data_IF_173038617776
#
_entry.id   IF_173038617776
#
_cell.length_a   1.000
_cell.length_b   1.000
_cell.length_c   1.000
_cell.angle_alpha   90.00
_cell.angle_beta   90.00
_cell.angle_gamma   90.00
#
_symmetry.space_group_name_H-M   'P 1'
#
loop_
_entity.id
_entity.type
_entity.pdbx_description
1 polymer ?
#
# COMPACT_ATOMS: atom_id res chain seq x y z
N UNK A 1 33.81 -4.70 -19.82
CA UNK A 1 31.97 -5.18 -20.39
C UNK A 1 31.45 -4.79 -19.43
N UNK A 2 31.07 -4.00 -18.59
CA UNK A 2 29.82 -3.74 -18.11
C UNK A 2 28.55 -3.35 -18.31
N UNK A 3 27.67 -3.76 -18.54
CA UNK A 3 26.13 -3.38 -18.76
C UNK A 3 25.62 -2.23 -18.40
N UNK A 4 25.32 -1.13 -18.44
CA UNK A 4 24.39 -0.42 -18.18
C UNK A 4 23.04 -0.78 -17.55
N UNK A 5 23.01 -0.78 -16.24
CA UNK A 5 21.60 -1.09 -16.23
C UNK A 5 20.93 0.40 -16.67
N UNK A 6 18.94 0.50 -17.05
CA UNK A 6 18.55 1.40 -17.90
C UNK A 6 18.19 2.28 -16.35
N UNK A 7 17.46 3.59 -16.11
CA UNK A 7 17.71 4.36 -15.52
C UNK A 7 16.46 4.31 -14.93
N UNK A 8 16.35 4.61 -13.50
CA UNK A 8 15.65 4.88 -12.68
C UNK A 8 14.16 5.44 -13.14
N UNK A 9 13.25 4.91 -12.78
CA UNK A 9 12.57 5.94 -13.15
C UNK A 9 11.25 6.09 -12.04
N UNK A 10 11.98 7.04 -11.19
CA UNK A 10 11.54 8.32 -9.84
C UNK A 10 10.31 9.07 -10.27
N UNK A 11 9.43 8.07 -10.16
CA UNK A 11 7.61 8.45 -9.82
C UNK A 11 7.63 9.72 -8.75
N UNK A 12 8.24 11.05 -9.17
CA UNK A 12 7.37 11.78 -7.60
C UNK A 12 6.25 12.47 -7.80
N UNK A 13 5.52 12.09 -7.04
CA UNK A 13 3.93 12.49 -7.26
C UNK A 13 4.17 13.98 -6.66
N UNK A 14 3.89 15.32 -7.51
CA UNK A 14 3.91 16.36 -6.65
C UNK A 14 2.68 16.44 -6.13
N UNK A 15 3.14 16.69 -4.78
CA UNK A 15 1.61 17.19 -3.78
C UNK A 15 1.14 18.66 -3.98
N UNK A 16 -0.14 18.53 -4.26
CA UNK A 16 -0.63 20.20 -4.44
C UNK A 16 -0.79 20.10 -3.37
N UNK A 17 -0.08 21.40 -2.20
CA UNK A 17 -0.35 22.05 -1.18
C UNK A 17 -1.42 23.41 -1.78
N UNK A 18 -2.80 22.50 -0.64
CA UNK A 18 -3.43 24.32 -0.51
C UNK A 18 -3.58 24.15 1.15
N UNK A 19 -2.83 25.11 1.75
CA UNK A 19 -3.25 25.45 3.25
C UNK A 19 -4.63 26.02 3.93
N UNK A 20 -5.02 26.01 5.36
CA UNK A 20 -5.78 26.42 5.77
C UNK A 20 -7.30 26.38 5.34
N UNK A 21 -7.99 26.00 6.35
CA UNK A 21 -9.57 26.20 7.05
C UNK A 21 -10.64 25.67 5.66
N UNK A 22 -10.85 25.00 5.69
CA UNK A 22 -12.30 24.47 4.36
C UNK A 22 -13.65 25.27 4.56
N UNK A 23 -13.34 26.55 4.17
CA UNK A 23 -14.22 27.12 3.38
C UNK A 23 -15.21 26.65 2.43
N UNK A 24 -16.55 26.61 2.13
CA UNK A 24 -17.36 25.88 0.83
C UNK A 24 -16.68 25.95 -0.27
N UNK A 25 -15.95 26.99 -0.90
CA UNK A 25 -15.49 26.71 -2.42
C UNK A 25 -14.37 25.42 -2.49
N UNK A 26 -13.65 24.91 -0.64
CA UNK A 26 -12.44 24.19 -1.15
C UNK A 26 -12.99 22.82 -1.55
N UNK A 27 -14.66 22.57 -0.55
CA UNK A 27 -14.97 21.82 -0.70
C UNK A 27 -15.62 21.26 -2.01
N UNK A 28 -16.27 22.34 -2.44
CA UNK A 28 -16.76 22.30 -3.62
C UNK A 28 -15.54 21.66 -4.93
N UNK A 29 -14.37 22.47 -4.39
CA UNK A 29 -13.43 21.94 -5.36
C UNK A 29 -12.72 20.69 -5.66
N UNK A 30 -12.59 20.06 -4.10
CA UNK A 30 -12.20 18.54 -3.67
C UNK A 30 -13.54 17.85 -4.65
N UNK A 31 -14.62 17.81 -4.18
CA UNK A 31 -15.45 17.29 -4.92
C UNK A 31 -15.91 17.41 -6.30
N UNK A 32 -15.46 18.31 -7.17
CA UNK A 32 -15.33 18.59 -8.53
C UNK A 32 -14.34 17.47 -9.10
N UNK A 33 -12.97 17.85 -8.29
CA UNK A 33 -11.71 17.21 -8.89
C UNK A 33 -11.97 14.93 -8.61
N UNK A 34 -12.70 15.30 -7.96
CA UNK A 34 -12.89 13.71 -7.40
C UNK A 34 -13.81 13.19 -8.44
N UNK A 35 -15.01 13.88 -9.18
CA UNK A 35 -15.84 13.78 -10.07
C UNK A 35 -15.14 13.50 -11.19
N UNK A 36 -14.58 14.33 -11.56
CA UNK A 36 -13.75 14.32 -12.90
C UNK A 36 -12.81 12.74 -12.70
N UNK A 37 -11.88 12.88 -11.85
CA UNK A 37 -11.47 11.83 -11.51
C UNK A 37 -11.88 10.80 -11.89
N UNK A 38 -13.05 10.09 -11.28
CA UNK A 38 -13.86 8.60 -11.59
C UNK A 38 -15.01 9.09 -12.70
N UNK A 39 -14.78 10.22 -13.02
CA UNK A 39 -15.49 9.85 -14.85
C UNK A 39 -14.38 9.42 -15.49
N UNK A 40 -13.66 10.00 -15.64
CA UNK A 40 -12.33 9.69 -16.13
C UNK A 40 -11.82 8.20 -15.94
N UNK A 41 -12.29 7.22 -15.35
CA UNK A 41 -11.88 5.55 -14.87
C UNK A 41 -12.20 4.86 -16.12
N UNK A 42 -11.50 4.00 -16.30
CA UNK A 42 -11.73 2.97 -17.52
C UNK A 42 -12.56 1.91 -16.49
N UNK A 43 -13.43 0.80 -17.10
CA UNK A 43 -13.83 0.18 -16.47
C UNK A 43 -13.72 -1.07 -15.46
N UNK A 44 -12.22 -1.30 -15.24
CA UNK A 44 -11.36 -1.68 -15.02
C UNK A 44 -11.01 -1.22 -13.54
N UNK A 45 -10.54 -0.07 -13.78
CA UNK A 45 -10.55 1.08 -12.92
C UNK A 45 -11.32 1.51 -12.13
N UNK A 46 -12.90 1.56 -12.68
CA UNK A 46 -14.06 1.70 -11.64
C UNK A 46 -14.23 0.86 -11.04
N UNK A 47 -14.04 -0.74 -11.31
CA UNK A 47 -14.15 -1.71 -10.49
C UNK A 47 -13.20 -1.65 -9.29
N UNK A 48 -12.04 -1.57 -9.30
CA UNK A 48 -11.00 -1.12 -8.78
C UNK A 48 -10.70 -0.42 -7.50
N UNK A 49 -11.49 0.86 -8.07
CA UNK A 49 -11.76 2.08 -7.35
C UNK A 49 -13.18 2.03 -6.35
N UNK A 50 -13.83 0.96 -6.62
CA UNK A 50 -15.29 0.64 -5.93
C UNK A 50 -14.65 -0.26 -5.05
N UNK A 51 -14.26 -1.69 -5.37
CA UNK A 51 -13.52 -2.60 -4.77
C UNK A 51 -12.67 -1.49 -3.42
N UNK A 52 -11.66 -1.08 -3.57
CA UNK A 52 -10.96 -0.58 -2.63
C UNK A 52 -11.36 0.29 -1.35
N UNK A 53 -12.51 1.33 -1.76
CA UNK A 53 -13.95 1.95 -1.17
C UNK A 53 -14.38 1.54 0.00
N UNK A 54 -14.97 0.13 -0.37
CA UNK A 54 -15.66 -0.99 -0.31
C UNK A 54 -15.03 -1.41 1.04
N UNK A 55 -13.45 -2.35 0.57
CA UNK A 55 -12.64 -2.59 1.55
C UNK A 55 -12.30 -1.35 2.67
N UNK A 56 -12.14 -0.16 2.42
CA UNK A 56 -11.86 0.53 3.22
C UNK A 56 -12.46 0.70 4.37
N UNK A 57 -14.21 1.43 3.51
CA UNK A 57 -15.33 1.57 4.65
C UNK A 57 -15.77 0.11 5.33
N UNK A 58 -15.82 -1.34 5.00
CA UNK A 58 -16.68 -2.15 5.53
C UNK A 58 -15.66 -2.95 5.95
N UNK A 59 -14.04 -3.11 6.12
CA UNK A 59 -12.72 -4.12 6.23
C UNK A 59 -12.12 -3.40 6.78
N UNK A 60 -11.33 -2.16 6.31
CA UNK A 60 -9.82 -1.82 7.24
C UNK A 60 -10.08 -1.13 8.10
N UNK A 61 -10.88 -0.17 8.21
CA UNK A 61 -11.45 1.05 8.97
C UNK A 61 -12.68 0.35 10.45
N UNK A 62 -13.53 -0.48 9.85
CA UNK A 62 -14.24 -0.59 11.00
C UNK A 62 -13.70 -2.00 12.08
N UNK A 63 -12.33 -2.73 11.23
CA UNK A 63 -12.00 -3.86 12.14
C UNK A 63 -10.60 -3.09 12.73
N UNK A 64 -10.16 -1.98 12.47
CA UNK A 64 -8.98 -1.46 13.31
C UNK A 64 -8.19 -1.83 12.37
N UNK A 65 -7.35 -2.24 10.87
CA UNK A 65 -6.86 -3.07 10.59
C UNK A 65 -5.36 -2.09 10.44
N UNK A 66 -4.29 -2.21 10.76
CA UNK A 66 -2.99 -1.85 10.68
C UNK A 66 -1.91 -2.70 10.60
N UNK A 67 -1.25 -1.80 10.09
CA UNK A 67 0.02 -2.80 9.38
C UNK A 67 -0.03 -4.03 8.31
N UNK A 68 -1.10 -3.70 7.94
CA UNK A 68 -1.89 -5.35 6.91
C UNK A 68 -1.43 -4.34 5.38
N UNK A 69 -0.22 -4.00 5.37
CA UNK A 69 -0.14 -3.36 3.45
C UNK A 69 -0.01 -4.76 2.89
N UNK A 70 0.80 -6.18 2.89
CA UNK A 70 1.30 -7.21 2.53
C UNK A 70 -0.52 -8.00 2.21
N UNK A 71 -1.12 -8.22 3.12
CA UNK A 71 -2.47 -8.87 3.51
C UNK A 71 -3.41 -7.55 2.40
N UNK A 72 -3.19 -6.53 2.69
CA UNK A 72 -4.51 -6.09 1.72
C UNK A 72 -4.20 -5.71 0.74
N UNK A 73 -2.83 -5.87 0.34
CA UNK A 73 -2.42 -5.55 -1.39
C UNK A 73 -2.84 -6.78 -1.80
N UNK A 74 -2.38 -8.21 -1.42
CA UNK A 74 -2.72 -9.32 -1.96
C UNK A 74 -4.24 -10.22 -2.25
N UNK A 75 -4.70 -9.76 -0.80
CA UNK A 75 -5.96 -9.30 -1.11
C UNK A 75 -7.04 -9.01 -2.29
N UNK A 76 -6.72 -7.47 -2.60
CA UNK A 76 -7.07 -6.90 -3.23
C UNK A 76 -6.71 -7.35 -4.64
N UNK A 77 -5.64 -7.78 -4.66
CA UNK A 77 -4.91 -8.53 -6.13
C UNK A 77 -5.84 -9.85 -6.56
N UNK A 78 -6.37 -10.47 -5.52
CA UNK A 78 -6.63 -11.88 -5.77
C UNK A 78 -8.25 -11.55 -5.86
N UNK A 79 -9.58 -10.63 -5.68
CA UNK A 79 -10.60 -10.17 -5.55
C UNK A 79 -10.40 -9.69 -6.85
N UNK A 80 -9.60 -8.94 -7.47
CA UNK A 80 -9.91 -8.17 -8.88
C UNK A 80 -9.49 -9.25 -9.66
N UNK A 81 -8.58 -9.98 -9.59
CA UNK A 81 -8.30 -11.63 -10.81
C UNK A 81 -9.30 -12.44 -10.79
N UNK A 82 -9.67 -13.07 -9.31
CA UNK A 82 -10.39 -13.82 -9.53
C UNK A 82 -12.30 -13.53 -9.42
N UNK A 83 -12.97 -12.48 -9.04
CA UNK A 83 -14.10 -12.27 -8.83
C UNK A 83 -14.58 -11.15 -10.05
N UNK A 84 -13.68 -10.47 -10.82
CA UNK A 84 -13.74 -9.46 -11.75
C UNK A 84 -12.77 -9.51 -12.89
N UNK A 85 -11.68 -10.36 -12.97
CA UNK A 85 -10.96 -10.64 -14.22
C UNK A 85 -9.91 -9.62 -14.37
N UNK A 86 -9.87 -8.63 -13.66
CA UNK A 86 -9.36 -7.51 -13.43
C UNK A 86 -7.74 -8.03 -12.89
N UNK A 87 -7.06 -7.33 -14.22
CA UNK A 87 -5.36 -7.56 -13.90
C UNK A 87 -4.57 -6.48 -13.18
N UNK A 88 -3.91 -7.28 -12.47
CA UNK A 88 -3.02 -6.56 -11.45
C UNK A 88 -1.82 -7.19 -10.79
N UNK A 89 -1.04 -5.94 -10.45
CA UNK A 89 0.44 -6.78 -9.82
C UNK A 89 0.56 -6.51 -8.00
N UNK A 90 0.64 -7.15 -7.71
CA UNK A 90 1.16 -6.89 -5.90
C UNK A 90 2.83 -6.61 -5.82
N UNK A 91 2.82 -5.17 -6.17
CA UNK A 91 4.23 -4.87 -5.74
C UNK A 91 5.04 -4.96 -4.51
N UNK A 92 5.89 -5.42 -3.98
CA UNK A 92 7.02 -5.59 -3.05
C UNK A 92 8.03 -4.07 -2.81
N UNK A 93 8.03 -2.95 -1.80
CA UNK A 93 8.76 -2.16 -2.07
C UNK A 93 9.06 -1.77 -0.72
N UNK A 94 9.60 -0.35 -0.82
CA UNK A 94 9.92 0.34 0.33
C UNK A 94 9.54 1.64 0.23
N UNK A 95 8.83 2.10 1.42
CA UNK A 95 8.65 3.87 1.12
C UNK A 95 9.13 4.56 2.52
N UNK A 96 9.29 6.08 2.88
CA UNK A 96 10.03 6.95 3.48
C UNK A 96 9.84 8.12 3.21
N UNK A 97 10.09 9.11 4.18
CA UNK A 97 8.86 10.11 4.31
C UNK A 97 10.02 11.67 4.06
N UNK A 98 11.26 10.53 3.35
CA UNK A 98 12.15 11.69 2.88
C UNK A 98 13.63 11.55 3.86
N UNK A 99 13.42 10.73 4.78
CA UNK A 99 14.65 10.42 5.65
C UNK A 99 15.18 9.20 4.79
N UNK A 100 16.74 8.45 5.28
CA UNK A 100 17.24 7.59 4.89
C UNK A 100 16.36 5.93 5.60
N UNK A 101 15.43 5.98 6.47
CA UNK A 101 14.54 4.92 6.90
C UNK A 101 13.46 4.14 6.07
N UNK A 102 13.37 3.61 5.74
CA UNK A 102 12.84 2.52 5.03
C UNK A 102 12.07 1.70 5.53
N UNK A 103 10.57 1.59 4.95
CA UNK A 103 9.83 0.79 5.73
C UNK A 103 9.56 -0.56 4.40
N UNK A 104 9.33 -1.31 4.76
CA UNK A 104 9.33 -2.65 4.01
C UNK A 104 7.56 -2.15 3.63
N UNK A 105 7.11 -2.51 2.56
CA UNK A 105 5.47 -1.87 1.69
C UNK A 105 5.02 -2.76 0.80
N UNK A 106 3.83 -2.98 0.71
CA UNK A 106 2.99 -3.24 -0.21
C UNK A 106 2.10 -2.25 -0.90
N UNK A 107 2.05 -2.44 -2.41
CA UNK A 107 0.74 -1.73 -3.19
C UNK A 107 0.24 -2.34 -4.19
N UNK A 108 -0.38 -2.25 -4.64
CA UNK A 108 -0.65 -2.88 -5.85
C UNK A 108 -0.75 -2.12 -7.40
N UNK A 109 -0.55 -2.66 -8.27
CA UNK A 109 -0.54 -1.49 -9.81
C UNK A 109 -1.49 -2.53 -10.35
N UNK A 110 -2.32 -1.33 -10.68
CA UNK A 110 -3.93 -1.50 -11.88
C UNK A 110 -3.56 -0.63 -12.77
N UNK A 111 -2.77 -1.17 -13.98
CA UNK A 111 -3.09 -0.36 -15.39
C UNK A 111 -1.99 0.83 -14.90
N UNK A 112 -0.95 0.45 -14.84
CA UNK A 112 0.16 1.20 -14.43
C UNK A 112 -0.18 2.22 -13.42
N UNK A 113 -0.78 2.89 -12.93
CA UNK A 113 -1.69 3.28 -11.35
C UNK A 113 -1.62 2.43 -10.24
N UNK A 114 -0.76 3.32 -9.21
CA UNK A 114 -0.98 2.72 -8.30
C UNK A 114 -2.24 3.01 -7.22
N UNK A 115 -2.01 1.88 -6.27
CA UNK A 115 -3.29 1.15 -5.53
C UNK A 115 -2.79 1.03 -3.86
N UNK A 116 -2.85 1.78 -2.34
CA UNK A 116 -2.16 1.69 -1.37
C UNK A 116 -3.41 2.39 -0.38
N UNK A 117 -3.72 1.24 0.11
CA UNK A 117 -5.28 1.35 0.81
C UNK A 117 -4.47 1.33 2.59
N UNK A 118 -2.88 1.12 2.63
CA UNK A 118 -2.12 0.98 3.91
C UNK A 118 -1.35 1.65 4.40
N UNK A 119 -0.90 2.84 4.04
CA UNK A 119 0.33 3.97 4.22
C UNK A 119 -0.61 4.81 5.23
N UNK A 120 -1.89 4.91 5.26
CA UNK A 120 -2.62 5.73 6.40
C UNK A 120 -2.42 4.91 7.53
N UNK A 121 -2.16 3.96 7.74
CA UNK A 121 -2.63 2.91 9.04
C UNK A 121 -1.13 2.18 9.30
N UNK A 122 -0.34 2.43 9.89
CA UNK A 122 0.71 1.90 10.18
C UNK A 122 0.44 1.28 11.77
N UNK A 123 1.45 0.50 12.00
CA UNK A 123 1.42 -0.31 13.43
C UNK A 123 1.99 0.89 14.36
N UNK A 124 3.13 1.58 14.38
CA UNK A 124 3.09 2.47 15.56
C UNK A 124 2.99 4.03 15.68
N UNK A 125 2.74 4.64 15.08
CA UNK A 125 2.40 6.22 15.68
C UNK A 125 1.53 6.82 14.48
N UNK A 126 0.25 7.66 15.06
CA UNK A 126 -0.50 8.24 14.20
C UNK A 126 0.18 9.11 13.49
N UNK A 127 1.25 10.07 13.78
CA UNK A 127 2.01 10.35 13.19
C UNK A 127 2.57 10.18 12.19
N UNK A 128 2.95 9.03 11.86
CA UNK A 128 3.50 8.00 10.55
C UNK A 128 2.52 7.74 9.64
N UNK A 129 0.83 8.59 9.90
CA UNK A 129 -0.28 8.37 8.74
C UNK A 129 0.07 8.72 7.36
N UNK A 130 0.38 7.98 6.49
CA UNK A 130 0.69 8.39 4.86
C UNK A 130 -0.50 8.67 4.42
N UNK A 131 -0.58 8.65 3.46
CA UNK A 131 -2.01 9.34 2.03
C UNK A 131 -2.73 7.97 2.00
N UNK A 132 -4.02 7.78 1.65
CA UNK A 132 -4.30 6.72 0.66
C UNK A 132 -4.07 7.11 -0.49
N UNK A 133 -3.96 6.12 -1.12
CA UNK A 133 -3.79 6.70 -2.58
C UNK A 133 -4.85 5.35 -3.86
N UNK A 134 -5.48 5.59 -4.74
CA UNK A 134 -6.29 4.63 -5.42
C UNK A 134 -6.27 5.40 -6.51
N UNK A 135 -5.97 4.64 -7.17
CA UNK A 135 -5.13 5.13 -8.98
C UNK A 135 -4.81 6.15 -8.94
N UNK A 136 -3.11 6.10 -8.66
CA UNK A 136 -2.80 7.61 -8.01
C UNK A 136 -3.21 8.78 -8.03
N UNK A 137 -4.89 9.18 -7.87
CA UNK A 137 -5.48 9.88 -6.74
C UNK A 137 -5.03 9.95 -5.23
N UNK A 138 -4.44 10.50 -4.58
CA UNK A 138 -4.20 10.58 -3.20
C UNK A 138 -5.21 11.00 -2.59
N UNK A 139 -5.91 10.17 -1.99
CA UNK A 139 -6.90 10.79 -0.47
C UNK A 139 -6.01 11.12 0.67
N UNK A 140 -5.84 12.31 0.88
CA UNK A 140 -5.19 12.88 2.03
C UNK A 140 -6.18 12.06 3.26
N UNK A 141 -4.90 11.76 4.29
CA UNK A 141 -5.66 10.82 5.63
C UNK A 141 -5.39 12.03 5.95
N UNK A 142 -5.15 11.82 8.39
CA UNK A 142 -5.39 13.03 8.73
C UNK A 142 -3.48 13.81 9.05
N UNK A 143 -2.65 13.13 8.50
CA UNK A 143 -1.95 13.72 8.46
C UNK A 143 -0.87 14.48 7.35
N UNK A 144 -0.37 15.16 7.68
CA UNK A 144 0.60 15.45 5.97
C UNK A 144 1.81 15.34 5.50
N UNK A 145 2.32 14.02 6.38
CA UNK A 145 3.48 12.84 5.79
C UNK A 145 3.03 12.53 4.21
N UNK A 146 4.08 12.69 3.40
CA UNK A 146 4.10 12.36 2.47
C UNK A 146 5.34 11.05 2.13
N UNK A 147 4.93 10.22 1.51
CA UNK A 147 5.62 8.40 1.44
C UNK A 147 6.21 8.70 -0.26
N UNK A 148 7.71 8.53 -0.18
CA UNK A 148 7.85 8.51 -1.55
C UNK A 148 8.14 6.92 -1.38
N UNK A 149 8.08 6.16 -2.75
CA UNK A 149 8.30 4.81 -2.90
C UNK A 149 9.25 4.50 -3.72
N UNK A 150 9.76 3.27 -3.46
CA UNK A 150 11.04 2.96 -3.90
C UNK A 150 10.81 0.85 -4.06
N UNK A 151 11.24 0.61 -5.22
CA UNK A 151 11.58 -1.12 -5.43
C UNK A 151 13.28 -1.40 -4.90
N UNK A 152 13.74 -0.66 -4.38
CA UNK A 152 15.10 -1.11 -3.73
C UNK A 152 15.37 0.13 -3.06
N UNK A 153 15.96 -0.38 -1.30
CA UNK A 153 16.93 0.91 -0.83
C UNK A 153 17.88 1.16 -1.52
N UNK A 154 18.05 2.51 -0.71
CA UNK A 154 19.26 3.60 -1.53
C UNK A 154 20.30 2.90 -0.48
N UNK A 155 22.15 3.24 -1.17
CA UNK A 155 22.88 2.57 -0.63
C UNK A 155 23.12 3.67 0.62
N UNK A 156 22.52 5.06 1.34
CA UNK A 156 22.32 5.25 2.39
C UNK A 156 21.78 4.63 3.10
N UNK A 157 20.33 4.88 2.50
CA UNK A 157 19.46 3.60 4.04
C UNK A 157 20.16 2.23 3.96
N UNK A 158 20.97 1.95 2.99
CA UNK A 158 21.54 0.12 4.03
C UNK A 158 22.36 0.98 4.62
N UNK A 159 23.46 2.39 4.71
CA UNK A 159 24.57 2.38 5.32
C UNK A 159 24.03 2.84 7.02
N UNK A 160 22.39 3.36 6.77
CA UNK A 160 22.20 3.78 8.05
C UNK A 160 21.52 2.47 8.84
N UNK A 161 20.71 1.79 8.39
CA UNK A 161 20.67 0.33 8.48
C UNK A 161 21.91 -0.15 9.40
N UNK A 162 22.80 -0.24 8.62
CA UNK A 162 23.86 -0.89 9.38
C UNK A 162 24.72 -0.45 10.29
N UNK A 163 24.17 1.32 10.35
CA UNK A 163 25.60 1.89 11.92
C UNK A 163 24.47 1.53 12.62
N UNK A 164 22.47 1.86 12.13
CA UNK A 164 22.02 1.45 13.67
C UNK A 164 21.73 -0.08 14.10
N UNK A 165 22.06 -1.11 13.11
CA UNK A 165 22.18 -2.38 12.88
C UNK A 165 23.66 -2.74 14.59
N UNK A 166 24.79 -1.98 14.08
CA UNK A 166 25.52 -2.22 15.06
C UNK A 166 25.99 -1.63 16.42
N UNK A 167 24.81 -1.16 16.51
CA UNK A 167 24.35 -0.38 17.60
C UNK A 167 23.16 -0.82 18.74
N UNK A 168 22.51 -1.28 18.29
CA UNK A 168 21.43 -1.82 18.62
C UNK A 168 21.22 -3.25 18.22
N UNK A 169 20.99 -4.41 19.53
CA UNK A 169 20.58 -5.64 18.71
C UNK A 169 19.43 -5.81 18.83
N UNK A 170 18.58 -4.80 19.07
CA UNK A 170 17.00 -5.11 19.12
C UNK A 170 16.59 -4.79 17.40
N UNK A 171 17.32 -3.25 17.24
CA UNK A 171 17.23 -3.29 15.45
C UNK A 171 17.38 -3.79 14.67
N UNK A 172 18.78 -5.40 14.73
CA UNK A 172 19.27 -5.77 14.00
C UNK A 172 18.45 -6.98 14.11
N UNK A 173 17.73 -7.40 14.52
CA UNK A 173 16.52 -8.74 14.76
C UNK A 173 15.59 -7.89 14.37
N UNK A 174 14.77 -6.58 14.69
CA UNK A 174 13.78 -6.44 13.57
C UNK A 174 14.17 -6.28 12.40
N UNK A 175 15.13 -5.97 11.45
CA UNK A 175 15.30 -5.85 10.55
C UNK A 175 15.62 -7.14 9.61
N UNK A 176 16.30 -8.16 10.48
CA UNK A 176 15.78 -9.24 9.88
C UNK A 176 14.68 -10.22 9.95
N UNK A 177 13.78 -10.18 10.64
CA UNK A 177 12.41 -10.22 11.15
C UNK A 177 11.70 -9.56 9.49
N UNK A 178 11.95 -8.60 9.20
CA UNK A 178 11.61 -7.71 8.30
C UNK A 178 11.74 -8.28 7.30
N UNK A 179 12.93 -8.51 6.66
CA UNK A 179 13.68 -8.92 5.46
C UNK A 179 12.88 -10.67 5.47
N UNK A 180 12.98 -11.39 6.58
CA UNK A 180 12.42 -12.38 6.57
C UNK A 180 10.97 -12.88 6.07
N UNK A 181 9.96 -11.56 6.47
CA UNK A 181 8.87 -11.10 6.28
C UNK A 181 8.40 -11.12 4.75
N UNK A 182 9.62 -10.23 4.32
CA UNK A 182 9.27 -9.40 2.84
C UNK A 182 9.63 -10.64 1.62
N UNK A 183 10.61 -11.42 1.99
CA UNK A 183 11.08 -12.52 1.17
C UNK A 183 10.02 -12.97 1.17
N UNK A 184 9.50 -13.62 2.49
CA UNK A 184 7.98 -14.48 1.90
C UNK A 184 7.06 -14.25 1.42
N UNK A 185 6.87 -13.07 1.80
CA UNK A 185 5.73 -12.01 1.11
C UNK A 185 5.78 -12.25 -0.84
N UNK A 186 7.57 -12.57 -1.27
CA UNK A 186 7.86 -12.42 -2.38
C UNK A 186 7.65 -13.89 -3.26
N UNK A 187 7.41 -14.98 -2.40
CA UNK A 187 7.46 -15.97 -2.73
C UNK A 187 6.00 -16.29 -3.03
N UNK A 188 5.37 -16.00 -1.99
CA UNK A 188 3.40 -15.89 -2.05
C UNK A 188 2.90 -15.23 -2.97
N UNK A 189 3.40 -14.02 -3.38
CA UNK A 189 2.58 -13.43 -4.85
C UNK A 189 3.22 -13.94 -6.06
N UNK A 190 3.98 -15.62 -5.87
CA UNK A 190 4.44 -15.72 -7.34
C UNK A 190 3.30 -16.53 -7.97
N UNK A 191 2.47 -17.34 -7.00
CA UNK A 191 1.19 -17.66 -7.92
C UNK A 191 0.06 -17.51 -7.56
N UNK A 192 -0.80 -17.84 -7.91
CA UNK A 192 -2.29 -17.52 -7.67
C UNK A 192 -2.48 -18.25 -6.00
N UNK A 193 -2.05 -19.59 -6.14
CA UNK A 193 -2.17 -20.88 -5.17
C UNK A 193 -1.31 -20.59 -4.15
N UNK A 194 -0.80 -19.67 -4.42
CA UNK A 194 0.56 -19.00 -3.06
C UNK A 194 -0.25 -17.83 -2.45
N UNK A 195 -1.02 -16.95 -3.42
CA UNK A 195 -1.59 -15.81 -2.75
C UNK A 195 -2.83 -16.57 -1.50
N UNK A 196 -3.52 -17.60 -2.33
CA UNK A 196 -4.61 -17.71 -1.23
C UNK A 196 -3.94 -18.42 -0.31
N UNK A 197 -3.44 -19.06 -0.29
CA UNK A 197 -2.28 -20.19 0.98
C UNK A 197 -1.82 -18.84 1.90
N UNK A 198 -1.44 -18.00 1.71
CA UNK A 198 -0.60 -16.40 2.24
C UNK A 198 -2.33 -15.95 2.88
N UNK A 199 -3.34 -15.47 2.12
CA UNK A 199 -4.19 -15.28 3.05
C UNK A 199 -4.87 -15.94 4.09
N UNK A 200 -4.99 -17.64 3.95
CA UNK A 200 -5.49 -18.18 4.80
C UNK A 200 -4.58 -18.20 6.18
N UNK A 201 -2.99 -18.19 5.76
CA UNK A 201 -2.39 -18.40 7.17
C UNK A 201 -2.40 -16.95 7.76
N UNK A 202 -2.74 -15.61 6.91
CA UNK A 202 -2.52 -14.61 7.73
C UNK A 202 -3.64 -14.42 8.31
N UNK A 203 -4.99 -14.95 8.40
CA UNK A 203 -6.55 -15.07 9.00
C UNK A 203 -5.95 -16.13 9.76
N UNK A 204 -5.28 -16.96 10.18
CA UNK A 204 -4.91 -17.43 11.34
C UNK A 204 -4.24 -16.56 12.05
N UNK A 205 -3.11 -16.56 11.75
CA UNK A 205 -2.17 -15.88 12.27
C UNK A 205 -2.33 -14.73 13.14
N UNK A 206 -3.00 -13.83 12.62
CA UNK A 206 -3.64 -12.85 13.12
C UNK A 206 -5.05 -12.84 13.99
N UNK A 207 -5.51 -14.34 14.38
CA UNK A 207 -6.81 -14.45 15.15
C UNK A 207 -7.74 -13.77 14.36
N UNK A 208 -7.70 -13.10 13.51
CA UNK A 208 -8.95 -12.27 12.95
C UNK A 208 -10.33 -13.09 12.26
N UNK A 209 -9.97 -14.59 11.71
CA UNK A 209 -10.42 -14.96 10.70
C UNK A 209 -11.44 -14.62 9.62
N UNK A 210 -10.76 -13.21 8.96
CA UNK A 210 -10.41 -13.06 8.26
C UNK A 210 -10.13 -13.71 7.10
N UNK A 211 -10.64 -15.11 6.80
CA UNK A 211 -10.59 -15.69 5.11
C UNK A 211 -10.77 -14.98 3.98
N UNK A 212 -10.41 -15.50 2.97
CA UNK A 212 -10.46 -15.07 1.61
C UNK A 212 -12.13 -15.32 1.47
N UNK A 213 -12.40 -16.16 1.73
CA UNK A 213 -14.70 -16.31 1.85
C UNK A 213 -14.89 -15.68 2.80
N UNK A 214 -14.37 -15.55 3.78
CA UNK A 214 -15.46 -14.09 4.85
C UNK A 214 -15.20 -13.08 4.30
N UNK A 215 -13.94 -12.67 3.66
CA UNK A 215 -13.91 -11.49 3.54
C UNK A 215 -14.68 -11.00 1.99
N UNK A 216 -15.07 -11.98 1.34
CA UNK A 216 -15.76 -11.63 -0.08
C UNK A 216 -17.15 -11.74 0.81
N UNK A 217 -17.80 -12.43 1.80
CA UNK A 217 -19.04 -12.02 2.37
C UNK A 217 -19.41 -10.69 2.98
N UNK A 218 -18.08 -9.98 3.25
CA UNK A 218 -18.32 -8.80 4.07
C UNK A 218 -18.14 -7.49 2.70
N UNK A 219 -17.49 -7.83 1.72
CA UNK A 219 -17.27 -7.03 0.47
C UNK A 219 -18.34 -7.48 -0.56
N UNK A 220 -19.13 -8.34 -0.57
CA UNK A 220 -19.56 -8.64 -1.95
C UNK A 220 -21.03 -8.53 -1.94
N UNK A 221 -21.67 -7.77 -0.70
CA UNK A 221 -23.14 -6.84 -0.54
C UNK A 221 -23.15 -5.61 -0.66
#
# INVERSE_FOLDING_TARGET
>A
MGERYPAVTIMRIAAVTTETEGTVGESKRKSNDLKVFVAGLTSDEKTTYDLAQRLLKELIKPKGMHGACYRVSVLLNRILSKEYGVTSEVVLGWINDGDDIFISHAWLNVGGKKVDLMAERPMHEESDRGPTIILDHVFKGSSNITYSYHLHKTEAALAVDAAMAAKDPGYREMLRIKDTEHAKIAAAIASDRDKDAFLDEAAIRSGDGYTYARILSVIGR
#
